data_IF_905857793981
#
_entry.id   IF_905857793981
#
_cell.length_a   1.000
_cell.length_b   1.000
_cell.length_c   1.000
_cell.angle_alpha   90.00
_cell.angle_beta   90.00
_cell.angle_gamma   90.00
#
_symmetry.space_group_name_H-M   'P 1'
#
loop_
_entity.id
_entity.type
_entity.pdbx_description
1 polymer ?
#
# COMPACT_ATOMS: atom_id res chain seq x y z
N UNK A 1 -17.73 24.93 -8.00
CA UNK A 1 -16.57 24.46 -7.74
C UNK A 1 -15.96 23.57 -8.80
N UNK A 2 -14.58 23.90 -9.00
CA UNK A 2 -13.44 23.62 -9.55
C UNK A 2 -13.64 21.90 -9.50
N UNK A 3 -14.25 21.39 -10.40
CA UNK A 3 -13.63 20.12 -10.78
C UNK A 3 -12.37 20.11 -11.35
N UNK A 4 -11.19 18.50 -10.14
CA UNK A 4 -10.43 18.38 -10.82
C UNK A 4 -10.50 17.84 -12.11
N UNK A 5 -9.34 18.33 -12.89
CA UNK A 5 -9.53 17.80 -14.48
C UNK A 5 -7.89 17.23 -14.78
N UNK A 6 -8.00 15.60 -15.06
CA UNK A 6 -6.89 14.89 -15.40
C UNK A 6 -6.11 15.62 -16.55
N UNK A 7 -4.45 16.29 -16.45
CA UNK A 7 -4.24 16.11 -17.80
C UNK A 7 -3.52 14.53 -18.12
N UNK A 8 -3.62 14.44 -19.24
CA UNK A 8 -3.16 13.09 -19.98
C UNK A 8 -1.93 12.35 -18.76
N UNK A 9 -0.89 13.30 -19.22
CA UNK A 9 0.47 12.69 -18.62
C UNK A 9 0.20 12.03 -17.24
N UNK A 10 -0.42 13.23 -16.03
CA UNK A 10 -1.05 12.93 -14.92
C UNK A 10 -1.99 11.27 -14.56
N UNK A 11 -2.86 11.53 -15.60
CA UNK A 11 -3.61 10.11 -15.61
C UNK A 11 -2.37 8.98 -16.11
N UNK A 12 -2.16 9.46 -17.21
CA UNK A 12 -1.12 7.69 -17.86
C UNK A 12 -0.13 7.66 -16.21
N UNK A 13 0.78 8.42 -15.32
CA UNK A 13 1.78 8.77 -14.20
C UNK A 13 0.67 7.72 -13.09
N UNK A 14 -0.37 8.19 -13.31
CA UNK A 14 -1.37 7.44 -11.78
C UNK A 14 -1.54 5.92 -12.63
N UNK A 15 -1.80 5.41 -13.14
CA UNK A 15 -2.42 4.51 -13.94
C UNK A 15 -0.90 3.35 -13.71
N UNK A 16 0.02 3.88 -13.95
CA UNK A 16 1.53 3.19 -14.18
C UNK A 16 2.19 3.01 -12.62
N UNK A 17 1.83 4.06 -11.96
CA UNK A 17 1.99 3.53 -10.47
C UNK A 17 0.90 2.83 -9.20
N UNK A 18 -0.10 2.87 -10.15
CA UNK A 18 -1.57 1.92 -9.61
C UNK A 18 -1.19 0.44 -10.47
N UNK A 19 -0.65 0.63 -11.29
CA UNK A 19 -0.46 -1.28 -12.10
C UNK A 19 0.85 -1.62 -11.13
N UNK A 20 1.67 -1.28 -11.22
CA UNK A 20 3.46 -1.66 -10.23
C UNK A 20 2.56 -1.78 -9.23
N UNK A 21 1.82 -1.14 -8.27
CA UNK A 21 1.76 -1.55 -7.24
C UNK A 21 0.81 -2.70 -7.22
N UNK A 22 -0.27 -2.90 -8.18
CA UNK A 22 -0.90 -4.00 -8.52
C UNK A 22 0.13 -5.74 -8.67
N UNK A 23 0.85 -5.42 -9.17
CA UNK A 23 1.63 -6.49 -9.50
C UNK A 23 3.04 -6.67 -8.53
N UNK A 24 3.19 -5.71 -7.50
CA UNK A 24 4.06 -6.02 -6.56
C UNK A 24 3.60 -7.58 -5.64
N UNK A 25 5.07 -8.55 -5.48
CA UNK A 25 4.30 -9.81 -5.34
C UNK A 25 4.23 -9.85 -4.06
N UNK A 26 3.23 -10.42 -4.16
CA UNK A 26 1.96 -10.61 -3.27
C UNK A 26 3.23 -11.70 -1.78
N UNK A 27 2.54 -11.20 -0.69
CA UNK A 27 3.28 -11.52 0.67
C UNK A 27 4.12 -12.66 0.72
N UNK A 28 5.45 -12.66 0.83
CA UNK A 28 6.13 -13.59 0.83
C UNK A 28 5.75 -14.47 1.97
N UNK A 29 5.94 -15.76 2.40
CA UNK A 29 5.52 -16.94 3.53
C UNK A 29 6.28 -15.86 4.65
N UNK A 30 5.43 -15.92 5.83
CA UNK A 30 5.98 -15.05 6.82
C UNK A 30 7.40 -16.27 7.84
N UNK A 31 7.91 -15.06 8.03
CA UNK A 31 9.14 -16.31 8.59
C UNK A 31 9.32 -15.83 10.16
N UNK A 32 8.44 -17.22 11.10
CA UNK A 32 8.35 -17.56 11.96
C UNK A 32 9.60 -17.14 13.27
N UNK A 33 10.63 -17.17 12.53
CA UNK A 33 11.75 -16.50 13.35
C UNK A 33 11.97 -15.11 13.64
N UNK A 34 11.67 -14.50 12.87
CA UNK A 34 11.15 -12.58 12.89
C UNK A 34 9.73 -12.70 13.52
N UNK A 35 10.34 -11.42 14.35
CA UNK A 35 9.07 -10.56 14.54
C UNK A 35 8.07 -10.17 14.05
N UNK A 36 6.69 -10.14 14.50
CA UNK A 36 5.89 -9.27 13.68
C UNK A 36 5.83 -8.06 14.15
N UNK A 37 5.11 -6.87 13.40
CA UNK A 37 5.22 -5.69 13.21
C UNK A 37 3.66 -4.70 12.91
N UNK A 38 3.16 -4.61 14.28
CA UNK A 38 1.19 -4.25 13.97
C UNK A 38 1.43 -2.52 13.57
N UNK A 39 1.34 -1.97 12.81
CA UNK A 39 1.23 -0.98 12.89
C UNK A 39 -0.55 -0.71 12.16
N UNK A 40 -1.21 0.24 13.35
CA UNK A 40 -2.57 0.05 13.63
C UNK A 40 -3.38 1.51 13.63
N UNK A 41 -3.91 1.59 12.90
CA UNK A 41 -4.84 3.51 12.82
C UNK A 41 -5.99 3.27 13.19
N UNK A 42 -6.91 3.78 14.10
CA UNK A 42 -8.09 4.03 14.44
C UNK A 42 -8.48 5.29 14.27
N UNK A 43 -9.77 5.40 13.76
CA UNK A 43 -10.28 6.40 13.25
C UNK A 43 -11.90 6.57 14.22
N UNK A 44 -12.80 7.37 13.78
CA UNK A 44 -14.21 7.51 14.58
C UNK A 44 -15.18 6.29 14.32
N UNK A 45 -14.96 5.47 12.88
CA UNK A 45 -15.92 4.66 12.33
C UNK A 45 -15.11 3.95 11.67
N UNK A 46 -13.41 3.39 11.36
CA UNK A 46 -12.43 2.68 11.11
C UNK A 46 -11.61 2.44 11.51
N UNK A 47 -11.00 1.17 11.59
CA UNK A 47 -9.88 0.69 12.35
C UNK A 47 -9.10 0.05 11.08
N UNK A 48 -8.01 0.61 10.63
CA UNK A 48 -6.64 0.14 9.63
C UNK A 48 -5.47 -0.43 10.15
N UNK A 49 -5.23 -1.43 10.10
CA UNK A 49 -4.09 -2.12 10.46
C UNK A 49 -2.80 -3.26 9.18
N UNK A 50 -1.74 -2.91 9.71
CA UNK A 50 -0.76 -3.40 8.62
C UNK A 50 0.47 -4.31 9.38
N UNK A 51 0.15 -5.93 8.99
CA UNK A 51 1.12 -6.46 9.42
C UNK A 51 2.31 -6.94 8.26
N UNK A 52 3.47 -6.56 9.14
CA UNK A 52 4.97 -6.59 8.39
C UNK A 52 5.64 -7.11 9.13
N UNK A 53 7.01 -7.75 8.78
CA UNK A 53 7.83 -8.46 9.37
C UNK A 53 9.00 -7.44 8.50
N UNK A 54 9.96 -7.37 8.81
CA UNK A 54 11.46 -6.72 8.75
C UNK A 54 12.20 -7.89 7.57
N UNK A 55 12.07 -7.05 6.16
CA UNK A 55 12.69 -7.44 5.01
C UNK A 55 14.17 -7.17 4.80
N UNK A 56 15.42 -7.76 5.41
CA UNK A 56 16.89 -7.48 5.51
C UNK A 56 16.71 -8.87 4.21
N UNK A 57 17.32 -7.94 3.35
CA UNK A 57 18.06 -9.10 2.25
C UNK A 57 18.95 -9.79 3.48
#
# INVERSE_FOLDING_TARGET
SLAFKWTAEGKESFESIKHAISQAPTLINPDFSKDFMLYAFGGSDTISAILTQLNRE
#
